data_IF_664639750191
#
_entry.id   IF_664639750191
#
_cell.length_a   1.000
_cell.length_b   1.000
_cell.length_c   1.000
_cell.angle_alpha   90.00
_cell.angle_beta   90.00
_cell.angle_gamma   90.00
#
_symmetry.space_group_name_H-M   'P 1'
#
loop_
_entity.id
_entity.type
_entity.pdbx_description
1 polymer ?
#
# COMPACT_ATOMS: atom_id res chain seq x y z
N UNK A 1 -14.78 17.23 11.23
CA UNK A 1 -14.26 17.28 9.47
C UNK A 1 -16.08 15.76 9.62
N UNK A 2 -17.18 16.21 8.63
CA UNK A 2 -17.90 15.25 8.25
C UNK A 2 -17.47 13.95 8.01
N UNK A 3 -17.61 12.75 8.59
CA UNK A 3 -17.57 11.47 7.58
C UNK A 3 -17.22 11.44 6.14
N UNK A 4 -17.97 11.85 5.10
CA UNK A 4 -17.64 11.97 4.08
C UNK A 4 -16.82 12.94 3.23
N UNK A 5 -16.84 14.16 4.05
CA UNK A 5 -15.81 14.96 3.71
C UNK A 5 -14.01 14.39 4.14
N UNK A 6 -14.16 13.62 5.48
CA UNK A 6 -13.15 12.78 5.34
C UNK A 6 -12.58 12.03 4.71
N UNK A 7 -13.33 11.06 4.25
CA UNK A 7 -13.47 10.03 3.33
C UNK A 7 -12.91 10.64 2.48
N UNK A 8 -13.44 11.09 1.25
CA UNK A 8 -13.04 12.30 0.53
C UNK A 8 -11.57 12.91 0.19
N UNK A 9 -11.61 13.22 1.31
CA UNK A 9 -10.11 14.52 1.79
C UNK A 9 -8.84 12.80 1.75
N UNK A 10 -9.34 12.43 2.41
CA UNK A 10 -7.80 11.78 2.76
C UNK A 10 -7.68 10.46 1.19
N UNK A 11 -8.82 9.81 0.71
CA UNK A 11 -8.76 8.96 -0.54
C UNK A 11 -8.25 9.96 -1.69
N UNK A 12 -8.26 11.04 -1.40
CA UNK A 12 -8.08 11.77 -2.73
C UNK A 12 -5.96 12.37 -2.39
N UNK A 13 -5.98 12.94 -0.90
CA UNK A 13 -4.94 13.08 -1.17
C UNK A 13 -3.77 11.66 -0.95
N UNK A 14 -4.07 10.72 -0.21
CA UNK A 14 -3.52 9.12 -0.77
C UNK A 14 -3.25 8.97 -2.19
N UNK A 15 -4.14 8.99 -3.02
CA UNK A 15 -4.23 8.59 -4.95
C UNK A 15 -3.12 9.77 -4.96
N UNK A 16 -4.06 11.08 -5.17
CA UNK A 16 -3.62 12.37 -5.64
C UNK A 16 -2.28 12.63 -5.44
N UNK A 17 -2.13 12.52 -4.22
CA UNK A 17 -0.70 13.25 -3.65
C UNK A 17 0.09 12.37 -3.69
N UNK A 18 0.39 10.93 -2.90
CA UNK A 18 1.24 10.27 -2.37
C UNK A 18 1.13 9.02 -3.54
N UNK A 19 0.29 9.30 -4.84
CA UNK A 19 0.66 8.01 -5.66
C UNK A 19 0.37 6.86 -5.38
N UNK A 20 -0.80 6.73 -4.42
CA UNK A 20 -1.22 5.31 -4.04
C UNK A 20 -2.53 4.77 -4.90
N UNK A 21 -2.52 3.64 -5.13
CA UNK A 21 -3.35 3.28 -6.19
C UNK A 21 -4.79 2.70 -5.15
N UNK A 22 -6.02 2.43 -6.04
CA UNK A 22 -7.18 2.06 -5.46
C UNK A 22 -6.60 0.35 -5.08
N UNK A 23 -7.16 0.35 -3.40
CA UNK A 23 -7.00 -0.92 -3.07
C UNK A 23 -7.83 -2.30 -3.65
N UNK A 24 -8.75 -1.91 -4.84
CA UNK A 24 -9.54 -3.25 -5.37
C UNK A 24 -8.41 -3.67 -6.98
N UNK A 25 -7.38 -2.55 -6.81
CA UNK A 25 -6.85 -2.89 -8.46
C UNK A 25 -5.30 -3.21 -7.65
N UNK A 26 -5.53 -3.67 -6.54
CA UNK A 26 -3.96 -4.40 -5.91
C UNK A 26 -4.07 -6.13 -6.60
N UNK A 27 -2.61 -6.81 -7.06
CA UNK A 27 -2.77 -8.01 -8.08
C UNK A 27 -3.10 -8.94 -6.99
N UNK A 28 -3.31 -8.64 -5.57
CA UNK A 28 -3.57 -9.73 -4.46
C UNK A 28 -4.89 -9.63 -4.41
N UNK A 29 -5.77 -9.46 -4.88
CA UNK A 29 -7.27 -9.06 -5.17
C UNK A 29 -7.95 -10.46 -3.89
N UNK A 30 -8.37 -10.57 -2.83
CA UNK A 30 -8.77 -11.79 -2.31
C UNK A 30 -9.87 -12.75 -3.48
N UNK A 31 -9.62 -13.69 -3.65
CA UNK A 31 -10.90 -14.69 -4.60
C UNK A 31 -12.00 -14.25 -4.66
N UNK A 32 -12.23 -14.31 -3.01
CA UNK A 32 -14.04 -14.14 -2.59
C UNK A 32 -14.77 -11.91 -3.38
N UNK A 33 -13.36 -11.40 -3.38
CA UNK A 33 -13.87 -10.10 -4.00
C UNK A 33 -13.35 -9.65 -5.25
N UNK A 34 -14.08 -10.69 -6.28
CA UNK A 34 -14.60 -10.74 -7.47
C UNK A 34 -15.42 -10.27 -8.26
N UNK A 35 -15.31 -9.42 -9.21
CA UNK A 35 -16.86 -8.37 -9.91
C UNK A 35 -17.15 -9.64 -10.68
N UNK A 36 -18.57 -9.34 -10.76
CA UNK A 36 -19.33 -9.79 -11.85
C UNK A 36 -19.60 -9.21 -13.08
N UNK A 37 -18.97 -9.06 -14.08
CA UNK A 37 -18.22 -8.04 -15.27
C UNK A 37 -19.05 -7.63 -15.78
N UNK A 38 -20.51 -8.39 -16.12
CA UNK A 38 -21.79 -7.99 -17.15
C UNK A 38 -22.72 -7.05 -16.03
N UNK A 39 -22.40 -6.87 -14.83
CA UNK A 39 -23.38 -6.01 -13.93
C UNK A 39 -22.99 -5.33 -13.59
N UNK A 40 -21.10 -5.55 -13.84
CA UNK A 40 -20.18 -4.04 -12.90
C UNK A 40 -20.06 -2.49 -15.13
N UNK A 41 -20.12 -3.70 -15.47
CA UNK A 41 -20.35 -2.71 -17.40
C UNK A 41 -21.65 -1.93 -17.07
N UNK A 42 -22.53 -2.72 -16.81
CA UNK A 42 -23.91 -2.73 -16.89
C UNK A 42 -24.10 -1.25 -15.96
N UNK A 43 -23.94 -1.24 -14.81
CA UNK A 43 -24.18 -0.44 -13.53
C UNK A 43 -22.98 0.96 -13.76
N UNK A 44 -22.22 0.91 -14.24
CA UNK A 44 -20.95 2.23 -14.77
C UNK A 44 -21.81 2.61 -15.68
N UNK A 45 -21.90 2.38 -16.56
CA UNK A 45 -22.36 2.64 -18.32
C UNK A 45 -23.76 3.72 -17.78
N UNK A 46 -24.78 2.76 -17.28
CA UNK A 46 -26.48 3.55 -17.22
C UNK A 46 -26.25 4.37 -16.05
N UNK A 47 -25.63 4.58 -14.64
CA UNK A 47 -25.29 5.03 -14.02
C UNK A 47 -24.50 6.21 -14.37
N UNK A 48 -23.36 6.47 -14.49
CA UNK A 48 -22.26 7.23 -14.39
C UNK A 48 -21.77 7.55 -16.01
N UNK A 49 -22.25 6.94 -16.90
CA UNK A 49 -22.19 6.96 -18.25
C UNK A 49 -20.74 6.71 -18.62
N UNK A 50 -19.83 5.80 -18.15
CA UNK A 50 -18.68 5.30 -18.65
C UNK A 50 -18.41 4.51 -19.24
N UNK A 51 -17.59 4.96 -20.40
CA UNK A 51 -17.11 4.20 -21.47
C UNK A 51 -16.54 2.74 -21.06
N UNK A 52 -16.90 1.66 -22.27
CA UNK A 52 -16.11 0.38 -21.54
C UNK A 52 -14.82 0.11 -21.07
N UNK A 53 -14.03 1.44 -21.69
CA UNK A 53 -12.60 1.44 -21.37
C UNK A 53 -12.31 1.86 -20.14
N UNK A 54 -13.20 2.92 -19.71
CA UNK A 54 -12.78 3.49 -18.44
C UNK A 54 -13.54 2.38 -17.23
N UNK A 55 -14.31 1.91 -17.77
CA UNK A 55 -14.73 0.60 -16.40
C UNK A 55 -13.82 -0.37 -16.26
N UNK A 56 -13.27 -0.69 -17.13
CA UNK A 56 -12.17 -1.63 -17.48
C UNK A 56 -10.41 -1.05 -16.94
N UNK A 57 -10.03 0.39 -16.92
CA UNK A 57 -9.41 0.44 -16.56
C UNK A 57 -9.54 1.14 -14.74
N UNK A 58 -10.09 1.73 -14.23
CA UNK A 58 -10.72 2.27 -13.48
C UNK A 58 -11.56 1.24 -12.48
N UNK A 59 -11.91 0.65 -12.85
CA UNK A 59 -13.05 -0.50 -11.80
C UNK A 59 -11.87 -2.15 -12.11
N UNK A 60 -12.12 -2.72 -13.35
CA UNK A 60 -12.04 -3.89 -13.13
C UNK A 60 -10.58 -4.47 -13.12
N UNK A 61 -10.02 -3.59 -14.14
CA UNK A 61 -8.19 -3.93 -14.63
C UNK A 61 -7.50 -4.14 -12.85
N UNK A 62 -6.78 -5.21 -12.79
CA UNK A 62 -5.87 -5.14 -11.23
C UNK A 62 -4.37 -5.14 -12.09
N UNK A 63 -3.67 -3.88 -11.29
CA UNK A 63 -2.20 -3.95 -11.49
C UNK A 63 -1.53 -5.84 -11.47
N UNK A 64 -0.54 -5.62 -12.59
CA UNK A 64 0.73 -7.22 -12.57
C UNK A 64 1.05 -7.20 -11.54
N UNK A 65 1.41 -7.97 -11.35
CA UNK A 65 2.59 -8.53 -10.01
C UNK A 65 3.74 -7.81 -9.95
N UNK A 66 4.22 -7.98 -11.47
CA UNK A 66 5.27 -8.17 -12.76
C UNK A 66 5.63 -6.51 -12.80
N UNK A 67 4.71 -5.95 -12.71
CA UNK A 67 5.09 -4.27 -13.03
C UNK A 67 4.17 -3.30 -12.30
N UNK A 68 4.18 -4.19 -10.67
CA UNK A 68 3.46 -3.21 -9.81
C UNK A 68 4.12 -3.24 -8.83
N UNK A 69 5.03 -2.01 -8.35
CA UNK A 69 6.03 -1.91 -6.96
C UNK A 69 5.61 -1.20 -6.16
N UNK A 70 5.48 -1.93 -4.55
CA UNK A 70 5.28 -1.15 -3.65
C UNK A 70 4.15 -1.22 -3.42
N UNK A 71 3.19 -2.27 -2.62
CA UNK A 71 1.80 -2.58 -2.78
C UNK A 71 1.32 -3.50 -1.31
N UNK A 72 0.59 -2.72 -0.48
CA UNK A 72 0.06 -4.27 0.76
C UNK A 72 -0.70 -5.18 0.14
N UNK A 73 -0.63 -5.61 1.02
CA UNK A 73 -1.93 -7.33 0.70
C UNK A 73 -3.35 -6.47 0.83
N UNK A 74 -4.54 -6.70 0.41
CA UNK A 74 -5.33 -6.49 0.03
C UNK A 74 -6.08 -6.02 1.55
N UNK A 75 -6.49 -4.81 1.83
CA UNK A 75 -7.23 -4.22 3.13
C UNK A 75 -8.25 -4.12 2.70
N UNK A 76 -8.89 -4.82 3.79
CA UNK A 76 -10.49 -4.40 3.13
C UNK A 76 -11.26 -3.16 4.19
N UNK A 77 -10.25 -2.24 4.95
CA UNK A 77 -10.65 -1.14 5.71
C UNK A 77 -9.75 -0.07 4.77
N UNK A 78 -9.08 -0.10 3.93
CA UNK A 78 -7.93 0.76 3.56
C UNK A 78 -9.20 2.06 3.13
N UNK A 79 -8.44 3.43 3.30
CA UNK A 79 -8.93 4.49 2.82
C UNK A 79 -9.24 4.76 1.11
N UNK A 80 -7.86 3.88 0.77
CA UNK A 80 -8.19 3.50 -0.70
C UNK A 80 -9.33 2.95 -1.18
N UNK A 81 -9.94 1.76 -0.58
CA UNK A 81 -10.86 1.14 -1.42
C UNK A 81 -12.28 2.02 -1.29
N UNK A 82 -12.66 1.66 -3.01
CA UNK A 82 -13.36 1.95 -3.19
C UNK A 82 -14.98 1.18 -2.54
N UNK A 83 -16.09 1.69 -2.69
CA UNK A 83 -17.75 1.59 -2.07
C UNK A 83 -18.14 0.40 -2.91
N UNK A 84 -18.27 -0.48 -3.05
CA UNK A 84 -18.41 -1.48 -4.31
C UNK A 84 -20.35 -1.90 -3.48
N UNK A 85 -21.19 -2.31 -4.38
CA UNK A 85 -22.32 -2.33 -4.03
C UNK A 85 -22.65 -3.99 -4.06
N UNK A 86 -22.82 -4.81 -3.21
CA UNK A 86 -22.81 -6.31 -3.00
C UNK A 86 -23.26 -7.14 -3.84
N UNK A 87 -24.09 -6.23 -5.08
CA UNK A 87 -24.61 -6.79 -6.32
C UNK A 87 -23.85 -7.04 -7.44
N UNK A 88 -22.73 -6.00 -7.16
CA UNK A 88 -21.64 -5.98 -8.23
C UNK A 88 -20.26 -6.96 -8.26
N UNK A 89 -20.40 -7.69 -7.13
CA UNK A 89 -19.51 -8.26 -6.58
C UNK A 89 -20.23 -10.17 -6.59
N UNK A 90 -18.92 -11.21 -6.68
CA UNK A 90 -19.66 -12.61 -7.06
C UNK A 90 -20.11 -13.24 -5.70
N UNK A 91 -19.53 -12.44 -4.41
CA UNK A 91 -20.38 -13.19 -3.37
C UNK A 91 -21.54 -12.52 -2.81
N UNK A 92 -21.68 -11.76 -3.34
CA UNK A 92 -22.89 -10.90 -2.76
C UNK A 92 -22.80 -9.80 -1.57
N UNK A 93 -21.34 -9.63 -1.60
CA UNK A 93 -20.91 -8.92 0.03
C UNK A 93 -20.00 -7.36 -0.87
N UNK A 94 -20.48 -6.44 -0.38
CA UNK A 94 -20.06 -5.24 -1.06
C UNK A 94 -18.91 -4.73 -0.25
N UNK A 95 -18.38 -3.48 -0.59
CA UNK A 95 -16.62 -3.35 0.47
C UNK A 95 -17.51 -2.24 1.42
N UNK A 96 -17.07 -1.97 2.62
CA UNK A 96 -17.25 -0.79 3.40
C UNK A 96 -17.15 0.49 2.94
N UNK A 97 -17.90 0.91 3.52
CA UNK A 97 -17.75 2.90 3.49
C UNK A 97 -16.33 3.49 4.05
N UNK A 98 -14.91 3.04 3.98
CA UNK A 98 -14.24 3.23 5.00
C UNK A 98 -13.75 5.39 5.24
N UNK A 99 -13.97 5.33 6.40
CA UNK A 99 -14.04 7.21 6.51
C UNK A 99 -12.67 7.21 7.23
N UNK A 100 -11.76 6.73 8.05
CA UNK A 100 -10.68 6.38 8.51
C UNK A 100 -9.03 5.68 8.03
N UNK A 101 -8.22 6.34 7.98
CA UNK A 101 -7.18 5.64 7.64
C UNK A 101 -6.87 4.56 8.69
N UNK A 102 -6.60 3.05 7.65
CA UNK A 102 -6.62 1.93 8.48
C UNK A 102 -5.29 1.79 9.42
N UNK A 103 -5.01 0.75 9.97
CA UNK A 103 -3.49 0.71 10.24
C UNK A 103 -2.12 0.21 9.08
N UNK A 104 -3.00 -0.26 8.27
CA UNK A 104 -2.27 -0.90 6.86
C UNK A 104 -1.81 0.84 6.32
N UNK A 105 -2.48 1.70 6.23
CA UNK A 105 -2.52 2.96 5.47
C UNK A 105 -1.59 3.67 6.24
N UNK A 106 -1.90 3.57 7.33
CA UNK A 106 -1.02 4.47 8.04
C UNK A 106 0.54 3.88 8.54
N UNK A 107 0.84 2.51 8.55
CA UNK A 107 1.79 1.73 8.44
C UNK A 107 3.00 2.38 6.78
N UNK A 108 2.20 1.73 5.69
CA UNK A 108 2.52 2.35 4.62
C UNK A 108 3.16 4.24 4.23
N UNK A 109 2.39 4.77 5.43
CA UNK A 109 1.97 6.13 5.04
C UNK A 109 3.88 6.36 5.75
N UNK A 110 4.15 5.83 7.12
CA UNK A 110 5.32 5.98 8.08
C UNK A 110 6.62 5.53 7.20
N UNK A 111 6.10 3.96 6.99
CA UNK A 111 7.34 3.76 6.03
C UNK A 111 8.07 3.96 5.28
N UNK A 112 6.81 4.49 4.25
CA UNK A 112 7.03 5.60 3.12
C UNK A 112 7.60 6.78 3.12
N UNK A 113 7.65 7.43 3.86
CA UNK A 113 7.21 9.08 4.43
C UNK A 113 7.47 9.20 5.98
N UNK A 114 8.42 8.50 6.88
CA UNK A 114 8.88 8.77 7.73
C UNK A 114 8.37 10.71 7.99
N UNK A 115 8.79 10.83 9.15
CA UNK A 115 9.21 12.29 9.55
C UNK A 115 9.88 12.03 11.08
N UNK A 116 11.15 12.87 11.16
CA UNK A 116 12.19 12.81 12.25
C UNK A 116 11.78 13.32 13.41
N UNK A 117 10.92 14.65 13.56
CA UNK A 117 9.46 15.03 14.39
C UNK A 117 8.10 14.50 14.10
N UNK A 118 7.78 13.40 15.55
CA UNK A 118 6.29 12.68 15.47
C UNK A 118 5.48 13.88 16.02
N UNK A 119 4.14 14.23 15.51
CA UNK A 119 3.94 15.37 16.20
C UNK A 119 2.99 14.50 17.61
N UNK A 120 3.24 15.23 18.63
CA UNK A 120 3.04 14.91 20.11
C UNK A 120 1.47 14.00 20.11
N UNK A 121 0.66 14.38 19.48
CA UNK A 121 -0.93 14.25 19.31
C UNK A 121 -0.99 12.83 18.78
N UNK A 122 -0.04 12.34 17.87
CA UNK A 122 -0.18 10.58 17.34
C UNK A 122 1.00 10.03 17.88
N UNK A 123 1.70 10.10 18.62
CA UNK A 123 2.93 9.62 19.46
C UNK A 123 3.10 8.10 19.43
N UNK A 124 2.21 7.10 19.15
CA UNK A 124 2.16 6.33 18.88
C UNK A 124 2.52 6.03 17.81
N UNK A 125 2.84 6.85 16.78
CA UNK A 125 2.95 5.92 15.49
C UNK A 125 4.32 6.42 14.91
N UNK A 126 4.95 5.69 15.25
CA UNK A 126 6.74 5.48 14.86
C UNK A 126 6.49 4.41 13.74
N UNK A 127 7.99 5.01 13.34
CA UNK A 127 8.50 3.43 11.73
C UNK A 127 8.87 2.20 13.07
N UNK A 128 9.31 2.36 14.42
CA UNK A 128 9.36 1.06 15.31
C UNK A 128 7.87 0.60 15.65
N UNK A 129 6.92 1.31 15.64
CA UNK A 129 5.08 0.66 15.74
C UNK A 129 4.62 0.46 14.57
N UNK A 130 4.91 0.92 13.34
CA UNK A 130 4.55 0.90 11.98
C UNK A 130 5.36 -0.73 11.68
N UNK A 131 6.68 -0.75 11.72
CA UNK A 131 7.19 -2.35 11.59
C UNK A 131 6.73 -3.40 12.33
N UNK A 132 6.40 -2.93 14.04
CA UNK A 132 5.71 -4.10 14.60
C UNK A 132 4.17 -4.38 13.81
N UNK A 133 3.27 -3.44 13.55
CA UNK A 133 2.17 -3.59 12.46
C UNK A 133 1.86 -4.79 11.84
N UNK A 134 3.10 -4.58 11.09
CA UNK A 134 3.23 -5.21 10.08
C UNK A 134 4.00 -6.70 10.05
N UNK A 135 4.40 -6.45 11.72
CA UNK A 135 5.00 -8.07 11.76
C UNK A 135 6.86 -8.23 11.24
N UNK A 136 7.86 -6.99 11.00
CA UNK A 136 8.90 -7.11 10.73
C UNK A 136 9.35 -7.14 12.21
N UNK A 137 10.80 -8.15 12.23
CA UNK A 137 11.24 -8.80 13.40
C UNK A 137 12.68 -8.86 12.64
N UNK A 138 13.36 -9.37 14.30
CA UNK A 138 14.96 -9.48 13.74
C UNK A 138 15.86 -8.28 13.63
N UNK A 139 16.84 -8.33 12.89
CA UNK A 139 17.96 -7.69 12.22
C UNK A 139 17.53 -6.40 11.37
N UNK A 140 16.21 -6.84 10.62
CA UNK A 140 15.50 -6.07 9.96
C UNK A 140 14.72 -4.95 10.27
N UNK A 141 13.83 -5.37 11.30
CA UNK A 141 13.79 -4.36 12.76
C UNK A 141 14.34 -3.10 12.94
N UNK A 142 15.81 -3.83 13.17
CA UNK A 142 16.77 -2.80 14.01
C UNK A 142 17.22 -2.19 12.52
N UNK A 143 17.77 -2.85 11.90
CA UNK A 143 18.13 -1.60 10.33
C UNK A 143 17.08 -0.69 9.86
N UNK A 144 15.69 -1.11 9.69
CA UNK A 144 14.88 0.02 9.80
C UNK A 144 14.14 1.07 10.84
N UNK A 145 14.34 0.68 12.13
CA UNK A 145 14.36 1.63 13.24
C UNK A 145 15.54 2.58 13.27
N UNK A 146 16.62 2.03 13.32
CA UNK A 146 18.31 2.95 13.57
C UNK A 146 18.19 3.95 12.10
N UNK A 147 17.97 3.42 11.31
CA UNK A 147 17.94 4.00 9.62
C UNK A 147 16.98 5.92 9.74
N UNK A 148 16.57 5.75 11.54
CA UNK A 148 15.89 6.95 11.88
C UNK A 148 16.02 7.81 12.90
N UNK A 149 17.33 8.00 12.96
CA UNK A 149 17.75 8.66 14.21
C UNK A 149 18.07 10.04 13.46
N UNK A 150 17.77 10.89 14.62
CA UNK A 150 17.67 12.82 14.15
C UNK A 150 19.08 12.70 13.60
N UNK A 151 20.25 12.78 13.34
CA UNK A 151 21.61 12.81 13.60
C UNK A 151 22.26 12.54 12.36
N UNK A 152 21.72 11.86 11.48
CA UNK A 152 21.72 11.31 9.94
C UNK A 152 20.92 11.47 9.05
N UNK A 153 21.59 12.34 8.16
CA UNK A 153 20.89 12.72 6.73
C UNK A 153 21.00 11.77 6.32
N UNK A 154 19.38 11.19 6.14
CA UNK A 154 18.58 10.69 4.95
C UNK A 154 17.56 9.91 5.52
N UNK A 155 16.55 10.59 5.11
CA UNK A 155 15.07 9.78 4.83
C UNK A 155 14.93 9.03 3.95
N UNK A 156 16.25 9.05 2.66
CA UNK A 156 16.24 8.05 1.65
C UNK A 156 17.03 6.95 2.38
N UNK A 157 18.18 6.84 3.59
CA UNK A 157 18.95 5.40 4.11
C UNK A 157 17.62 4.72 4.52
N UNK A 158 16.55 5.25 5.47
CA UNK A 158 15.47 4.04 5.57
C UNK A 158 14.57 3.78 4.72
N UNK A 159 13.84 4.98 3.59
CA UNK A 159 13.27 3.98 2.47
C UNK A 159 14.33 2.70 2.06
N UNK A 160 15.70 3.49 1.67
CA UNK A 160 16.85 2.22 1.12
C UNK A 160 16.54 0.80 1.62
N UNK A 161 16.62 1.17 3.35
CA UNK A 161 16.69 0.10 4.36
C UNK A 161 15.37 -0.78 4.59
N UNK A 162 14.38 -0.07 4.18
CA UNK A 162 12.82 -0.68 4.04
C UNK A 162 12.99 -1.31 2.98
N UNK A 163 13.40 -0.83 1.67
CA UNK A 163 13.53 -1.56 0.30
C UNK A 163 14.82 -2.58 0.53
N UNK A 164 15.74 -2.51 0.86
CA UNK A 164 16.89 -3.63 1.53
C UNK A 164 16.13 -4.63 1.94
N UNK A 165 15.91 -4.78 2.78
CA UNK A 165 14.88 -5.32 4.17
C UNK A 165 14.16 -6.27 2.54
N UNK A 166 13.30 -5.62 1.87
CA UNK A 166 12.16 -6.26 0.92
C UNK A 166 13.08 -7.04 -0.30
N UNK A 167 14.33 -6.58 -0.29
CA UNK A 167 15.56 -7.51 -1.44
C UNK A 167 16.51 -8.65 -1.30
N UNK A 168 16.65 -8.85 0.03
CA UNK A 168 17.37 -9.53 0.92
C UNK A 168 16.90 -10.55 1.43
N UNK A 169 15.08 -10.71 1.89
CA UNK A 169 14.45 -11.59 2.50
C UNK A 169 14.58 -13.34 1.27
N UNK A 170 15.02 -12.67 0.02
CA UNK A 170 14.51 -13.80 -1.37
C UNK A 170 12.94 -14.01 -1.27
N UNK A 171 12.40 -13.67 -0.05
CA UNK A 171 11.09 -13.44 -0.10
C UNK A 171 10.25 -11.73 -0.73
N UNK A 172 9.89 -11.72 -1.88
CA UNK A 172 9.05 -10.94 -2.09
C UNK A 172 8.32 -10.11 -1.71
N UNK A 173 8.30 -10.92 -0.60
CA UNK A 173 6.64 -10.47 0.81
C UNK A 173 7.21 -10.52 2.05
N UNK A 174 6.30 -9.37 3.09
CA UNK A 174 6.73 -10.08 4.36
C UNK A 174 5.18 -10.81 4.43
N UNK A 175 5.26 -12.09 5.29
CA UNK A 175 4.31 -12.40 5.83
C UNK A 175 3.73 -11.97 7.14
N UNK A 176 2.20 -11.33 6.75
CA UNK A 176 1.74 -10.93 7.77
C UNK A 176 0.91 -11.95 8.86
N UNK A 177 0.26 -11.64 10.18
CA UNK A 177 -0.89 -12.59 10.26
C UNK A 177 -2.07 -12.44 9.28
N UNK A 178 -2.26 -11.62 8.48
CA UNK A 178 -3.64 -11.41 7.54
C UNK A 178 -3.13 -11.38 6.36
N UNK A 179 -1.99 -11.36 5.72
CA UNK A 179 -1.57 -11.83 4.14
C UNK A 179 -0.13 -11.25 3.52
N UNK A 180 0.40 -11.58 2.38
CA UNK A 180 1.79 -11.01 2.31
C UNK A 180 1.58 -9.78 1.97
N UNK A 181 2.73 -9.34 2.27
CA UNK A 181 3.08 -7.70 1.54
C UNK A 181 4.20 -7.63 0.79
N UNK A 182 4.19 -7.79 -0.53
CA UNK A 182 5.20 -7.57 -1.30
C UNK A 182 5.25 -6.50 -1.33
N UNK A 183 6.88 -6.58 -1.37
CA UNK A 183 7.74 -5.16 -0.97
C UNK A 183 8.54 -4.63 -2.34
N UNK A 184 8.99 -5.72 -3.25
CA UNK A 184 9.41 -5.60 -4.55
C UNK A 184 9.10 -6.56 -5.74
N UNK A 185 9.01 -5.92 -7.16
CA UNK A 185 9.30 -7.20 -8.00
C UNK A 185 10.96 -7.54 -8.12
N UNK A 186 11.00 -8.82 -8.89
CA UNK A 186 12.24 -9.49 -9.13
C UNK A 186 12.97 -8.64 -10.42
N UNK A 187 12.43 -7.75 -11.08
CA UNK A 187 12.79 -6.91 -11.99
C UNK A 187 13.52 -5.96 -11.40
N UNK A 188 12.82 -4.96 -10.74
CA UNK A 188 13.51 -3.88 -9.99
C UNK A 188 14.56 -4.30 -9.05
N UNK A 189 14.19 -5.50 -7.87
CA UNK A 189 14.93 -6.47 -7.23
C UNK A 189 16.90 -6.39 -8.06
N UNK A 190 16.51 -6.39 -9.79
CA UNK A 190 17.46 -6.89 -10.25
C UNK A 190 18.23 -4.62 -10.51
N UNK A 191 17.33 -3.83 -10.86
CA UNK A 191 17.70 -2.65 -11.02
C UNK A 191 18.59 -1.94 -9.39
N UNK A 192 17.99 -2.45 -8.86
CA UNK A 192 17.93 -1.63 -7.28
C UNK A 192 18.92 -2.75 -6.40
N UNK A 193 19.35 -3.52 -7.18
CA UNK A 193 20.96 -3.92 -6.95
C UNK A 193 21.96 -3.67 -7.55
N UNK A 194 21.70 -3.14 -9.06
CA UNK A 194 22.62 -2.67 -9.44
C UNK A 194 22.98 -0.91 -9.09
N UNK A 195 21.95 -0.37 -8.18
CA UNK A 195 22.04 0.71 -7.53
C UNK A 195 21.96 0.72 -6.44
N UNK A 196 21.80 -0.32 -5.45
CA UNK A 196 22.09 -0.34 -4.53
C UNK A 196 23.86 -1.00 -3.81
N UNK A 197 24.54 -1.31 -5.27
CA UNK A 197 25.43 -1.87 -4.48
C UNK A 197 26.88 -0.79 -4.44
N UNK A 198 26.34 0.36 -4.95
CA UNK A 198 26.79 1.53 -4.96
C UNK A 198 26.79 2.07 -3.42
N UNK A 199 25.42 2.70 -2.99
CA UNK A 199 25.15 3.14 -1.65
C UNK A 199 25.46 1.90 -0.65
N UNK A 200 25.68 0.43 -0.86
CA UNK A 200 25.62 -0.53 0.51
C UNK A 200 27.69 -0.28 0.24
N UNK A 201 28.13 -0.20 -0.43
CA UNK A 201 29.52 0.16 -0.84
C UNK A 201 30.09 1.53 0.07
N UNK A 202 28.92 2.40 0.12
CA UNK A 202 29.26 3.17 1.16
C UNK A 202 28.71 3.75 2.73
N UNK A 203 28.14 2.40 2.78
CA UNK A 203 27.65 1.85 4.62
C UNK A 203 28.06 0.80 5.18
N UNK A 204 29.23 0.29 4.54
CA UNK A 204 30.55 -0.67 4.72
C UNK A 204 31.60 -0.41 4.95
#
# INVERSE_FOLDING_TARGET
MPKLLRRVYYQARMHASLAFVHEHQVPERPKHFLFHQTKVDKYYREELGMSEEDIKINITNTYQPETFENYSPFDPHSITLYQFPGHLIQNGRGTPFNTDLSDIDKTVLMLNYARLDIDPLVSRWSVSYAADVIGIKGEWREKIVVATHPHDVLLEAQRVAFICFALHCDQMYVDLPFGRIWVYTAKRLEHLRAEGSEIISELE
#
